data_IF_095665215451
#
_entry.id   IF_095665215451
#
_cell.length_a   1.000
_cell.length_b   1.000
_cell.length_c   1.000
_cell.angle_alpha   90.00
_cell.angle_beta   90.00
_cell.angle_gamma   90.00
#
_symmetry.space_group_name_H-M   'P 1'
#
loop_
_entity.id
_entity.type
_entity.pdbx_description
1 polymer ?
#
# COMPACT_ATOMS: atom_id res chain seq x y z
N UNK A 1 29.18 -11.89 82.28
CA UNK A 1 27.50 -11.04 81.55
C UNK A 1 28.28 -11.28 80.14
N UNK A 2 28.98 -12.18 79.92
CA UNK A 2 29.65 -12.21 78.03
C UNK A 2 29.44 -13.46 77.17
N UNK A 3 29.28 -14.66 78.28
CA UNK A 3 29.43 -15.89 77.24
C UNK A 3 27.61 -16.32 76.41
N UNK A 4 26.80 -16.17 77.42
CA UNK A 4 25.63 -16.24 76.69
C UNK A 4 24.51 -15.69 76.01
N UNK A 5 25.27 -13.99 75.78
CA UNK A 5 24.90 -13.32 74.82
C UNK A 5 25.70 -13.77 73.12
N UNK A 6 27.19 -14.02 73.46
CA UNK A 6 27.21 -14.83 71.74
C UNK A 6 27.07 -16.13 71.48
N UNK A 7 26.76 -16.75 72.19
CA UNK A 7 25.60 -18.13 71.74
C UNK A 7 24.22 -17.95 70.92
N UNK A 8 23.59 -16.96 71.62
CA UNK A 8 22.20 -16.38 71.13
C UNK A 8 22.33 -16.16 69.48
N UNK A 9 23.67 -14.63 69.53
CA UNK A 9 23.69 -14.17 68.37
C UNK A 9 24.48 -15.11 67.42
N UNK A 10 25.14 -16.48 67.76
CA UNK A 10 25.43 -17.13 66.66
C UNK A 10 24.29 -17.98 66.22
N UNK A 11 23.59 -18.75 67.14
CA UNK A 11 22.40 -19.54 66.99
C UNK A 11 21.34 -18.49 65.97
N UNK A 12 21.26 -17.43 66.20
CA UNK A 12 20.15 -16.79 65.47
C UNK A 12 20.87 -16.44 63.71
N UNK A 13 22.16 -16.50 63.67
CA UNK A 13 23.11 -16.16 62.28
C UNK A 13 22.90 -17.51 61.51
N UNK A 14 22.74 -18.91 62.11
CA UNK A 14 22.51 -19.95 61.89
C UNK A 14 20.99 -20.07 61.26
N UNK A 15 20.12 -19.67 62.07
CA UNK A 15 18.75 -19.49 61.84
C UNK A 15 17.96 -18.46 60.53
N UNK A 16 19.44 -17.69 60.70
CA UNK A 16 18.70 -16.92 59.68
C UNK A 16 19.56 -16.81 58.11
N UNK A 17 20.47 -17.88 58.31
CA UNK A 17 21.24 -18.68 57.13
C UNK A 17 20.76 -19.63 56.60
N UNK A 18 19.65 -20.60 57.32
CA UNK A 18 19.24 -21.76 56.84
C UNK A 18 17.93 -21.25 56.63
N UNK A 19 16.83 -20.32 56.27
CA UNK A 19 15.80 -19.19 55.76
C UNK A 19 16.22 -18.80 54.38
N UNK A 20 17.55 -18.55 54.14
CA UNK A 20 18.05 -18.17 52.76
C UNK A 20 18.52 -19.44 51.29
N UNK A 21 17.96 -20.37 51.94
CA UNK A 21 19.02 -22.07 50.67
C UNK A 21 16.87 -22.62 51.13
N UNK A 22 15.95 -21.59 50.63
CA UNK A 22 14.59 -22.00 50.04
C UNK A 22 15.50 -21.81 48.48
N UNK A 23 15.86 -23.21 48.42
CA UNK A 23 15.82 -23.27 46.90
C UNK A 23 14.48 -23.22 45.80
N UNK A 24 14.24 -22.19 45.34
CA UNK A 24 13.53 -21.87 43.94
C UNK A 24 13.83 -23.19 43.30
N UNK A 25 13.48 -24.44 42.99
CA UNK A 25 13.44 -25.22 42.47
C UNK A 25 12.54 -24.47 41.15
N UNK A 26 12.71 -24.20 40.32
CA UNK A 26 11.51 -23.76 39.27
C UNK A 26 11.51 -25.24 38.67
N UNK A 27 10.48 -25.99 38.86
CA UNK A 27 9.94 -27.10 38.72
C UNK A 27 9.54 -26.40 36.99
N UNK A 28 10.37 -26.88 35.78
CA UNK A 28 9.94 -26.77 34.95
C UNK A 28 8.53 -28.19 34.75
N UNK A 29 7.34 -27.42 34.32
CA UNK A 29 6.43 -28.39 34.34
C UNK A 29 5.99 -28.25 33.08
N UNK A 30 6.42 -29.19 32.18
CA UNK A 30 5.86 -29.83 30.82
C UNK A 30 4.23 -29.11 30.66
N UNK A 31 4.16 -28.36 29.34
CA UNK A 31 2.87 -27.30 29.20
C UNK A 31 1.96 -29.15 28.58
N UNK A 32 0.84 -29.30 29.12
CA UNK A 32 -0.18 -29.85 28.81
C UNK A 32 -0.55 -29.54 26.90
N UNK A 33 -1.37 -30.47 26.78
CA UNK A 33 -1.21 -29.87 24.53
C UNK A 33 -2.18 -28.84 24.70
N UNK A 34 -2.82 -28.88 25.48
CA UNK A 34 -3.92 -27.37 25.85
C UNK A 34 -3.58 -26.44 25.86
N UNK A 35 -2.08 -26.36 26.55
CA UNK A 35 -1.47 -25.19 27.27
C UNK A 35 -0.12 -25.06 26.21
N UNK A 36 0.34 -25.92 25.34
CA UNK A 36 0.84 -25.97 24.08
C UNK A 36 0.07 -25.54 23.05
N UNK A 37 -1.39 -25.53 22.43
CA UNK A 37 -2.18 -25.88 21.89
C UNK A 37 -2.89 -23.81 21.47
N UNK A 38 -2.47 -23.43 23.52
CA UNK A 38 -3.07 -22.11 23.35
C UNK A 38 -1.96 -21.20 23.60
N UNK A 39 -0.68 -22.14 23.30
CA UNK A 39 0.32 -20.97 23.07
C UNK A 39 0.92 -21.52 21.43
N UNK A 40 0.44 -22.36 21.09
CA UNK A 40 1.14 -22.34 19.60
C UNK A 40 -0.51 -22.05 18.92
N UNK A 41 -1.39 -21.49 19.36
CA UNK A 41 -2.94 -20.67 18.66
C UNK A 41 -1.82 -18.69 18.07
N UNK A 42 -0.88 -18.93 18.48
CA UNK A 42 -0.04 -17.72 17.94
C UNK A 42 1.00 -17.98 17.02
N UNK A 43 0.96 -19.43 16.52
CA UNK A 43 1.50 -19.66 15.20
C UNK A 43 3.05 -18.53 14.83
N UNK A 44 3.77 -18.07 14.64
CA UNK A 44 4.47 -17.75 13.75
C UNK A 44 4.09 -17.82 11.99
N UNK A 45 4.08 -19.10 11.66
CA UNK A 45 3.72 -19.56 10.84
C UNK A 45 2.63 -20.18 10.66
N UNK A 46 1.58 -20.14 9.76
CA UNK A 46 0.15 -20.36 9.49
C UNK A 46 0.28 -20.74 8.08
N UNK A 47 -0.27 -22.12 7.58
CA UNK A 47 -0.94 -22.58 6.31
C UNK A 47 -2.47 -22.40 6.13
N UNK A 48 -2.50 -21.50 5.40
CA UNK A 48 -3.80 -21.98 4.40
C UNK A 48 -4.11 -22.99 2.99
N UNK A 49 -5.17 -23.28 2.89
CA UNK A 49 -5.38 -23.76 1.21
C UNK A 49 -6.89 -23.27 1.40
N UNK A 50 -7.05 -23.16 -0.41
CA UNK A 50 -8.03 -22.94 -1.01
C UNK A 50 -8.13 -23.15 -2.16
N UNK A 51 -9.32 -23.88 -2.46
CA UNK A 51 -9.39 -23.97 -4.06
C UNK A 51 -10.93 -23.10 -4.50
N UNK A 52 -10.34 -22.22 -5.34
CA UNK A 52 -11.69 -21.34 -6.44
C UNK A 52 -10.69 -21.44 -8.30
N UNK A 53 -12.17 -21.23 -8.62
CA UNK A 53 -12.45 -21.12 -10.15
C UNK A 53 -11.14 -21.85 -10.98
N UNK A 54 -11.26 -24.01 -10.37
CA UNK A 54 -10.24 -24.81 -10.89
C UNK A 54 -8.58 -24.50 -10.77
N UNK A 55 -8.05 -24.03 -9.58
CA UNK A 55 -6.79 -23.30 -9.07
C UNK A 55 -7.12 -23.99 -7.69
N UNK A 56 -5.57 -24.47 -7.29
CA UNK A 56 -5.59 -24.98 -5.74
C UNK A 56 -4.57 -23.71 -5.34
N UNK A 57 -4.87 -23.20 -4.05
CA UNK A 57 -3.84 -22.16 -3.34
C UNK A 57 -3.43 -21.91 -1.98
N UNK A 58 -2.07 -22.17 -2.18
CA UNK A 58 -1.27 -22.66 -0.58
C UNK A 58 -0.78 -21.08 -0.10
N UNK A 59 -1.14 -20.71 0.64
CA UNK A 59 -0.69 -19.48 1.74
C UNK A 59 -0.04 -19.61 2.65
N UNK A 60 1.30 -19.26 2.88
CA UNK A 60 2.14 -19.45 4.23
C UNK A 60 1.90 -17.94 4.61
N UNK A 61 1.06 -17.55 5.95
CA UNK A 61 1.50 -16.61 6.58
C UNK A 61 1.99 -16.19 8.04
N UNK A 62 2.95 -15.34 8.01
CA UNK A 62 3.93 -14.97 8.71
C UNK A 62 3.16 -13.94 9.76
N UNK A 63 2.19 -14.72 10.76
CA UNK A 63 1.87 -13.86 12.42
C UNK A 63 3.12 -12.75 12.96
N UNK A 64 2.71 -11.68 12.86
CA UNK A 64 3.71 -10.40 13.56
C UNK A 64 4.04 -9.70 12.85
N UNK A 65 4.97 -8.36 13.11
CA UNK A 65 4.61 -6.70 12.69
C UNK A 65 6.02 -7.11 12.40
N UNK A 66 6.51 -6.52 11.14
CA UNK A 66 7.73 -6.44 10.46
C UNK A 66 7.78 -5.00 10.16
N UNK A 67 9.07 -4.34 10.07
CA UNK A 67 9.88 -2.75 9.97
C UNK A 67 10.61 -3.16 8.69
N UNK A 68 10.93 -2.45 7.82
CA UNK A 68 11.18 -2.55 6.55
C UNK A 68 12.08 -0.78 6.15
N UNK A 69 13.06 -1.09 5.79
CA UNK A 69 13.79 -0.33 5.28
C UNK A 69 14.62 -0.84 3.75
N UNK A 70 14.24 -0.19 2.85
CA UNK A 70 14.49 -1.09 1.72
C UNK A 70 14.74 0.05 0.80
N UNK A 71 16.06 -0.49 -0.23
CA UNK A 71 16.49 0.48 -1.24
C UNK A 71 16.58 -0.30 -2.70
N UNK A 72 15.89 -0.67 -3.40
CA UNK A 72 16.28 -1.27 -5.02
C UNK A 72 16.38 -0.54 -5.86
N UNK A 73 17.37 -0.12 -6.57
CA UNK A 73 18.00 0.44 -7.81
C UNK A 73 16.84 0.46 -8.68
N UNK A 74 16.17 -0.95 -9.40
CA UNK A 74 15.51 -1.26 -10.21
C UNK A 74 14.44 -2.76 -10.46
N UNK A 75 13.25 -2.01 -9.98
CA UNK A 75 12.08 -3.05 -9.85
C UNK A 75 11.74 -3.23 -11.06
N UNK A 76 11.67 -4.81 -12.00
CA UNK A 76 10.92 -4.61 -13.02
C UNK A 76 10.70 -6.17 -12.80
N UNK A 77 9.17 -6.22 -12.97
CA UNK A 77 8.05 -7.64 -13.28
C UNK A 77 7.36 -7.48 -14.39
N UNK A 78 7.20 -9.18 -15.03
CA UNK A 78 6.39 -8.92 -16.47
C UNK A 78 7.30 -8.02 -17.20
N UNK A 79 8.13 -8.41 -17.48
CA UNK A 79 9.02 -8.10 -18.66
C UNK A 79 8.78 -8.85 -19.61
N UNK A 80 7.86 -8.80 -20.21
CA UNK A 80 7.24 -9.38 -21.92
C UNK A 80 6.70 -8.58 -22.76
N UNK A 81 6.62 -8.93 -24.16
CA UNK A 81 6.04 -8.42 -24.66
C UNK A 81 4.23 -8.51 -24.65
N UNK A 82 3.59 -7.14 -24.64
CA UNK A 82 2.63 -7.54 -25.28
C UNK A 82 1.88 -6.99 -25.95
N UNK A 83 0.73 -7.58 -26.90
CA UNK A 83 0.60 -7.23 -28.16
C UNK A 83 -1.28 -7.18 -28.11
N UNK A 84 -1.57 -6.04 -28.71
CA UNK A 84 -3.04 -5.68 -28.92
C UNK A 84 -3.73 -5.48 -28.07
N UNK A 85 -5.13 -5.36 -27.30
CA UNK A 85 -5.76 -5.11 -26.14
C UNK A 85 -5.17 -5.68 -24.80
N UNK A 86 -4.27 -6.57 -24.56
CA UNK A 86 -3.27 -6.43 -23.64
C UNK A 86 -2.18 -5.78 -23.44
N UNK A 87 -2.19 -4.82 -24.29
CA UNK A 87 -1.15 -3.64 -24.41
C UNK A 87 -1.64 -2.07 -24.49
N UNK A 88 -2.77 -2.30 -23.79
CA UNK A 88 -3.48 -0.71 -23.83
C UNK A 88 -2.72 0.53 -23.51
N UNK A 89 -1.57 0.38 -22.91
CA UNK A 89 -0.41 1.72 -22.69
C UNK A 89 -0.05 1.64 -24.14
N UNK A 90 1.04 3.06 -24.31
CA UNK A 90 1.49 3.65 -25.50
C UNK A 90 2.93 3.08 -25.31
N UNK A 91 3.31 1.93 -24.41
CA UNK A 91 4.97 1.66 -23.75
C UNK A 91 5.16 0.74 -25.43
N UNK A 92 4.60 1.02 -26.32
CA UNK A 92 5.32 0.66 -27.67
C UNK A 92 4.93 -0.99 -27.66
N UNK A 93 5.48 -1.80 -28.51
CA UNK A 93 5.30 -3.54 -28.49
C UNK A 93 6.76 -4.08 -27.98
N UNK A 94 7.94 -3.29 -27.80
CA UNK A 94 8.67 -3.83 -26.84
C UNK A 94 10.02 -2.41 -26.70
N UNK A 95 9.74 -2.24 -25.32
CA UNK A 95 11.13 -1.45 -25.05
C UNK A 95 12.11 -2.28 -24.08
N UNK A 96 13.40 -2.32 -23.92
CA UNK A 96 13.81 -3.12 -22.82
C UNK A 96 13.31 -2.56 -21.59
N UNK A 97 12.54 -1.48 -21.30
CA UNK A 97 11.95 -1.36 -19.94
C UNK A 97 10.78 -1.59 -20.03
N UNK A 98 10.05 -2.09 -20.83
CA UNK A 98 8.41 -2.25 -20.67
C UNK A 98 7.70 -3.51 -19.95
N UNK A 99 7.93 -3.47 -18.68
CA UNK A 99 7.20 -4.25 -17.55
C UNK A 99 6.37 -4.05 -16.89
N UNK A 100 5.15 -4.51 -16.57
CA UNK A 100 4.19 -4.53 -15.97
C UNK A 100 4.35 -3.61 -14.63
N UNK A 101 5.57 -3.61 -13.96
CA UNK A 101 5.55 -3.14 -13.14
C UNK A 101 7.17 -2.59 -13.12
N UNK A 102 7.48 -1.22 -13.43
CA UNK A 102 8.69 -0.74 -13.83
C UNK A 102 8.69 0.51 -12.71
N UNK A 103 9.61 0.09 -11.54
CA UNK A 103 10.33 1.21 -10.70
C UNK A 103 11.52 1.56 -10.48
N UNK A 104 12.27 2.48 -10.87
CA UNK A 104 13.20 2.96 -10.52
C UNK A 104 13.24 3.21 -8.94
N UNK A 105 14.75 3.40 -8.42
CA UNK A 105 14.93 3.57 -7.33
C UNK A 105 13.90 3.76 -6.28
N UNK A 106 12.99 2.24 -6.22
CA UNK A 106 12.13 1.62 -4.95
C UNK A 106 12.66 1.66 -3.90
N UNK A 107 11.80 2.20 -3.16
CA UNK A 107 12.09 2.23 -0.95
C UNK A 107 10.82 2.00 -0.28
N UNK A 108 11.42 1.36 0.54
CA UNK A 108 10.18 1.01 1.43
C UNK A 108 10.76 2.29 2.45
N UNK A 109 10.02 2.42 3.44
CA UNK A 109 10.49 3.54 4.45
C UNK A 109 11.24 4.86 3.88
N UNK A 110 11.77 5.63 5.17
CA UNK A 110 12.22 6.89 5.07
C UNK A 110 13.23 7.26 5.71
N UNK A 111 14.35 7.72 5.62
CA UNK A 111 15.24 8.43 7.10
C UNK A 111 14.94 9.91 7.30
N UNK A 112 14.84 10.26 8.35
CA UNK A 112 14.21 11.92 8.88
C UNK A 112 15.65 12.11 9.06
N UNK A 113 15.65 13.45 8.71
CA UNK A 113 17.59 14.16 8.79
C UNK A 113 18.39 13.83 8.37
N UNK A 114 18.10 12.92 7.40
CA UNK A 114 19.49 12.40 6.83
C UNK A 114 20.61 13.10 6.39
N UNK A 115 22.10 12.33 6.63
CA UNK A 115 23.26 13.12 6.53
C UNK A 115 23.51 13.69 7.50
N UNK A 116 22.50 13.61 9.06
CA UNK A 116 23.35 14.72 10.13
C UNK A 116 23.26 13.54 11.29
N UNK A 117 23.95 14.22 12.24
CA UNK A 117 24.05 13.14 13.81
C UNK A 117 22.89 12.74 13.96
N UNK A 118 21.80 12.96 13.53
CA UNK A 118 20.22 13.08 14.54
C UNK A 118 19.51 12.16 13.80
N UNK A 119 19.94 11.93 12.24
CA UNK A 119 19.22 10.96 11.11
C UNK A 119 18.66 9.80 12.16
N UNK A 120 17.54 9.47 12.05
CA UNK A 120 16.30 8.70 12.07
C UNK A 120 15.88 7.81 10.99
N UNK A 121 15.51 6.20 11.00
CA UNK A 121 15.26 5.89 10.18
C UNK A 121 13.76 5.42 10.62
N UNK A 122 13.05 5.96 10.08
CA UNK A 122 11.13 5.35 9.82
C UNK A 122 11.12 4.77 8.83
N UNK A 123 10.96 3.07 9.50
CA UNK A 123 10.58 1.96 8.77
C UNK A 123 9.41 2.10 7.83
N UNK A 124 9.17 1.23 6.69
CA UNK A 124 7.60 0.64 6.37
C UNK A 124 7.44 -0.48 7.21
N UNK A 125 5.95 -0.10 7.63
CA UNK A 125 5.56 -1.42 8.80
C UNK A 125 4.45 -1.95 8.02
N UNK A 126 4.91 -3.18 8.55
CA UNK A 126 4.11 -4.45 7.44
C UNK A 126 3.38 -5.41 8.73
N UNK A 127 2.22 -5.74 8.91
CA UNK A 127 1.27 -6.74 9.65
C UNK A 127 1.03 -8.21 8.78
N UNK A 128 1.54 -9.11 9.03
CA UNK A 128 0.89 -10.37 8.54
C UNK A 128 1.43 -10.46 7.33
N UNK A 129 2.89 -10.43 6.79
CA UNK A 129 3.07 -10.53 5.79
C UNK A 129 2.93 -12.33 4.83
N UNK A 130 2.40 -12.54 3.69
CA UNK A 130 1.91 -13.95 3.58
C UNK A 130 2.84 -14.05 1.82
N UNK A 131 3.31 -15.40 1.39
CA UNK A 131 3.45 -15.86 0.27
C UNK A 131 2.60 -16.49 0.00
N UNK A 132 1.75 -16.31 -1.53
CA UNK A 132 1.09 -17.69 -1.46
C UNK A 132 0.87 -17.97 -3.13
N UNK A 133 0.65 -19.17 -3.35
CA UNK A 133 0.91 -20.13 -4.88
C UNK A 133 -0.36 -20.29 -4.77
N UNK A 134 -0.64 -19.95 -5.92
CA UNK A 134 -1.88 -20.81 -7.28
C UNK A 134 -1.10 -21.74 -7.92
N UNK A 135 -1.86 -23.26 -7.91
CA UNK A 135 -1.82 -24.23 -8.29
C UNK A 135 -2.49 -24.44 -9.12
N UNK A 136 -2.69 -25.19 -10.64
CA UNK A 136 -3.49 -25.04 -11.47
C UNK A 136 -3.15 -26.56 -12.60
N UNK A 137 -4.31 -27.73 -11.81
CA UNK A 137 -4.06 -29.23 -12.49
C UNK A 137 -4.06 -29.26 -14.05
N UNK A 138 -2.79 -29.94 -14.68
CA UNK A 138 -3.26 -29.67 -16.33
C UNK A 138 -4.42 -30.97 -16.94
N UNK A 139 -4.93 -31.63 -16.05
CA UNK A 139 -5.56 -32.52 -16.54
C UNK A 139 -4.76 -33.81 -16.44
N UNK A 140 -3.60 -33.90 -16.38
CA UNK A 140 -2.52 -35.32 -16.32
C UNK A 140 -2.01 -35.62 -14.51
N UNK A 141 -3.13 -35.57 -13.70
CA UNK A 141 -2.19 -35.04 -12.54
C UNK A 141 -1.25 -34.11 -12.01
N UNK A 142 -0.60 -33.62 -12.79
CA UNK A 142 0.40 -32.88 -12.66
C UNK A 142 -0.35 -31.49 -11.89
N UNK A 143 0.58 -30.70 -10.71
CA UNK A 143 -0.16 -29.23 -10.30
C UNK A 143 1.26 -28.56 -11.05
N UNK A 144 0.98 -27.86 -11.62
CA UNK A 144 1.99 -26.35 -11.69
C UNK A 144 1.80 -25.23 -11.34
N UNK A 145 2.19 -24.61 -10.91
CA UNK A 145 2.46 -23.24 -10.43
C UNK A 145 1.90 -21.92 -11.07
N UNK A 146 0.92 -21.95 -11.39
CA UNK A 146 -0.01 -20.97 -12.47
C UNK A 146 0.45 -19.68 -12.17
N UNK A 147 0.98 -19.28 -10.31
CA UNK A 147 1.26 -17.86 -9.82
C UNK A 147 1.20 -17.29 -9.11
N UNK A 148 2.43 -17.11 -8.19
CA UNK A 148 3.34 -16.54 -6.71
C UNK A 148 2.26 -15.07 -6.47
N UNK A 149 1.86 -14.77 -4.95
CA UNK A 149 1.68 -13.45 -4.84
C UNK A 149 2.30 -13.10 -3.34
N UNK A 150 3.02 -12.03 -2.90
CA UNK A 150 3.27 -11.67 -1.96
C UNK A 150 2.31 -10.66 -1.34
N UNK A 151 1.75 -10.47 -0.43
CA UNK A 151 1.00 -9.32 0.26
C UNK A 151 1.44 -9.22 1.64
N UNK A 152 0.55 -8.29 2.79
CA UNK A 152 0.71 -8.13 3.88
C UNK A 152 -1.06 -8.12 4.48
N UNK A 153 -1.13 -8.14 5.35
CA UNK A 153 -2.31 -8.15 5.77
C UNK A 153 -2.68 -6.96 6.40
N UNK A 154 -1.67 -5.90 6.82
CA UNK A 154 -1.36 -4.45 6.64
C UNK A 154 -0.56 -4.16 5.97
N UNK A 155 -0.24 -2.56 5.72
CA UNK A 155 1.00 -1.91 5.76
C UNK A 155 1.05 -0.87 5.81
N UNK A 156 1.78 0.15 6.25
CA UNK A 156 1.85 1.50 6.39
C UNK A 156 3.46 2.51 6.49
N UNK A 157 3.58 3.51 5.95
CA UNK A 157 4.46 3.94 5.78
C UNK A 157 4.69 5.01 4.38
N UNK A 158 5.90 5.55 4.00
CA UNK A 158 6.86 5.45 2.18
C UNK A 158 6.94 4.73 2.07
N UNK A 159 6.23 4.63 0.93
CA UNK A 159 7.13 3.64 -0.78
C UNK A 159 7.00 5.08 -1.89
N UNK A 160 8.80 5.08 -1.70
CA UNK A 160 9.17 6.07 -2.62
C UNK A 160 9.28 5.02 -4.14
N UNK A 161 9.77 6.16 -5.34
CA UNK A 161 9.86 5.44 -6.65
C UNK A 161 10.00 6.19 -7.59
N UNK A 162 10.12 5.80 -8.67
CA UNK A 162 10.19 6.69 -10.11
C UNK A 162 9.28 5.57 -10.78
N UNK A 163 7.85 5.76 -10.69
CA UNK A 163 7.17 4.66 -11.13
C UNK A 163 6.72 4.60 -12.73
N UNK A 164 7.44 4.27 -13.52
CA UNK A 164 7.51 4.34 -15.37
C UNK A 164 6.15 3.54 -15.76
N UNK A 165 5.56 2.68 -14.80
CA UNK A 165 4.88 1.75 -15.68
C UNK A 165 4.14 1.26 -14.38
N UNK A 166 2.48 0.54 -14.64
CA UNK A 166 2.06 -0.23 -13.19
C UNK A 166 1.13 -1.07 -13.91
N UNK A 167 0.75 -2.13 -13.99
CA UNK A 167 -0.60 -3.01 -14.26
C UNK A 167 -1.07 -3.68 -12.77
N UNK A 168 -2.45 -3.24 -12.56
CA UNK A 168 -2.75 -3.67 -11.51
C UNK A 168 -3.90 -2.72 -11.23
N UNK A 169 -4.33 -2.70 -10.16
CA UNK A 169 -5.16 -1.67 -9.46
C UNK A 169 -4.27 -0.96 -8.42
N UNK A 170 -4.88 0.43 -8.57
CA UNK A 170 -4.04 1.35 -7.64
C UNK A 170 -5.08 2.61 -7.22
N UNK A 171 -5.75 2.73 -6.71
CA UNK A 171 -6.92 3.18 -5.55
C UNK A 171 -6.86 4.31 -4.90
N UNK A 172 -6.43 5.90 -5.02
CA UNK A 172 -6.41 6.56 -3.60
C UNK A 172 -7.49 7.55 -4.20
N UNK A 173 -7.06 8.61 -2.96
CA UNK A 173 -8.08 9.64 -3.21
C UNK A 173 -7.72 11.24 -2.67
N UNK A 174 -8.00 12.22 -3.67
CA UNK A 174 -7.22 13.36 -4.06
C UNK A 174 -8.19 14.46 -3.33
N UNK A 175 -7.34 15.25 -1.95
CA UNK A 175 -8.44 15.93 -1.56
C UNK A 175 -7.63 17.45 -1.15
N UNK A 176 -8.27 18.45 -1.52
CA UNK A 176 -7.84 19.83 -0.76
C UNK A 176 -8.71 21.03 -1.17
N UNK A 177 -8.13 21.92 -0.40
CA UNK A 177 -8.89 23.41 -1.04
C UNK A 177 -9.08 23.61 -2.27
N UNK A 178 -10.45 24.35 -2.43
CA UNK A 178 -10.75 24.75 -4.23
C UNK A 178 -9.80 26.03 -4.72
N UNK A 179 -9.29 26.88 -3.61
CA UNK A 179 -8.55 27.92 -3.47
C UNK A 179 -7.30 27.61 -4.19
N UNK A 180 -6.31 26.08 -4.07
CA UNK A 180 -5.40 25.46 -4.63
C UNK A 180 -5.27 25.20 -6.20
N UNK A 181 -6.59 24.90 -6.28
CA UNK A 181 -7.04 24.80 -7.58
C UNK A 181 -6.91 25.91 -8.45
N UNK A 182 -7.75 27.06 -7.85
CA UNK A 182 -7.62 28.81 -8.47
C UNK A 182 -5.81 28.84 -8.52
N UNK A 183 -5.51 28.76 -7.95
CA UNK A 183 -3.92 28.86 -7.58
C UNK A 183 -3.29 28.51 -8.43
N UNK A 184 -3.31 27.40 -8.66
CA UNK A 184 -3.02 26.77 -9.90
C UNK A 184 -3.35 27.03 -11.40
N UNK A 185 -4.63 26.90 -11.50
CA UNK A 185 -5.27 27.79 -12.70
C UNK A 185 -4.76 29.37 -13.09
N UNK A 186 -4.22 29.85 -11.95
CA UNK A 186 -4.17 31.47 -12.66
C UNK A 186 -2.55 30.94 -12.54
N UNK A 187 -1.59 30.54 -12.84
CA UNK A 187 -0.45 30.18 -12.94
C UNK A 187 -0.20 29.42 -14.66
N UNK A 188 -1.23 29.15 -14.70
CA UNK A 188 -0.91 28.07 -15.80
C UNK A 188 -1.83 28.45 -16.98
N UNK A 189 -2.67 29.25 -16.72
CA UNK A 189 -3.76 30.01 -17.81
C UNK A 189 -3.69 31.35 -17.48
N UNK A 190 -3.84 32.32 -19.35
CA UNK A 190 -3.82 33.49 -19.17
C UNK A 190 -5.07 34.35 -18.77
N UNK A 191 -5.54 34.98 -17.85
CA UNK A 191 -6.61 35.51 -17.77
C UNK A 191 -8.20 34.65 -16.26
N UNK A 192 -8.80 35.19 -16.40
CA UNK A 192 -9.54 34.65 -16.06
C UNK A 192 -11.21 34.82 -16.44
N UNK A 193 -11.21 33.19 -17.03
CA UNK A 193 -12.73 32.71 -17.90
C UNK A 193 -13.46 32.27 -16.53
N UNK A 194 -14.57 31.77 -17.21
CA UNK A 194 -15.72 30.42 -16.66
C UNK A 194 -15.36 30.19 -15.39
N UNK A 195 -14.33 28.99 -15.81
CA UNK A 195 -13.30 27.89 -15.28
C UNK A 195 -12.92 28.63 -13.61
N UNK A 196 -12.13 29.99 -14.02
CA UNK A 196 -11.20 30.72 -12.82
C UNK A 196 -12.82 31.13 -12.30
N UNK A 197 -13.69 32.11 -12.71
CA UNK A 197 -14.70 32.38 -11.89
C UNK A 197 -15.76 31.31 -10.93
N UNK A 198 -15.15 30.27 -10.98
CA UNK A 198 -16.19 28.79 -10.72
C UNK A 198 -15.24 28.13 -9.25
N UNK A 199 -13.79 28.57 -9.51
CA UNK A 199 -13.40 28.40 -8.74
C UNK A 199 -12.95 29.19 -7.69
N UNK A 200 -12.90 30.48 -8.30
CA UNK A 200 -13.32 31.76 -7.08
C UNK A 200 -14.43 31.73 -6.02
N UNK A 201 -15.32 31.28 -6.36
CA UNK A 201 -16.72 30.96 -6.29
C UNK A 201 -16.58 29.72 -5.25
N UNK A 202 -15.84 28.96 -5.51
CA UNK A 202 -15.85 27.80 -4.48
C UNK A 202 -15.23 27.90 -3.56
N UNK A 203 -14.26 28.85 -3.55
CA UNK A 203 -13.28 29.48 -2.17
C UNK A 203 -12.07 28.21 -1.94
N UNK A 204 -12.64 28.39 -0.49
CA UNK A 204 -11.88 27.24 0.75
C UNK A 204 -12.77 26.43 0.65
N UNK A 205 -13.77 25.74 0.16
CA UNK A 205 -14.47 24.52 -0.10
C UNK A 205 -13.44 23.01 -0.29
N UNK A 206 -13.91 22.16 0.20
CA UNK A 206 -12.92 21.34 0.05
C UNK A 206 -13.16 20.07 -1.01
N UNK A 207 -12.58 20.30 -2.02
CA UNK A 207 -12.70 19.34 -3.55
C UNK A 207 -12.08 17.85 -2.47
N UNK A 208 -12.61 17.13 -3.71
CA UNK A 208 -12.14 15.68 -3.20
C UNK A 208 -12.69 14.87 -4.59
N UNK A 209 -12.03 13.75 -5.14
CA UNK A 209 -12.22 12.67 -5.91
C UNK A 209 -11.53 11.29 -5.67
N UNK A 210 -12.19 10.34 -5.68
CA UNK A 210 -11.14 9.45 -6.45
C UNK A 210 -10.34 9.20 -7.08
N UNK A 211 -9.05 8.69 -6.85
CA UNK A 211 -8.42 8.27 -8.18
C UNK A 211 -7.71 7.27 -8.52
N UNK A 212 -7.42 6.59 -9.75
CA UNK A 212 -6.91 5.20 -10.32
C UNK A 212 -6.19 5.08 -11.23
N UNK A 213 -5.89 3.94 -11.43
CA UNK A 213 -4.88 3.91 -12.64
C UNK A 213 -5.52 4.54 -13.98
N UNK A 214 -5.03 5.09 -14.93
CA UNK A 214 -6.25 5.62 -16.37
C UNK A 214 -5.36 5.54 -17.51
N UNK A 215 -5.60 5.41 -18.28
CA UNK A 215 -5.10 5.57 -19.56
C UNK A 215 -4.71 7.39 -20.04
N UNK A 216 -3.81 7.60 -20.51
CA UNK A 216 -3.09 8.61 -20.42
C UNK A 216 -4.14 9.10 -21.65
N UNK A 217 -4.02 10.40 -21.89
CA UNK A 217 -4.67 11.36 -22.27
C UNK A 217 -6.32 11.21 -22.50
N UNK A 218 -6.88 10.08 -21.91
CA UNK A 218 -8.29 10.22 -21.85
C UNK A 218 -8.89 9.84 -20.10
N UNK A 219 -8.05 9.33 -19.71
CA UNK A 219 -8.66 8.84 -18.45
C UNK A 219 -9.56 7.63 -18.07
N UNK A 220 -9.59 7.07 -19.16
CA UNK A 220 -10.11 5.76 -19.15
C UNK A 220 -9.34 4.43 -19.01
N UNK A 221 -10.36 4.16 -17.70
CA UNK A 221 -9.93 2.81 -16.95
C UNK A 221 -9.54 1.78 -17.65
N UNK A 222 -10.16 1.22 -18.55
CA UNK A 222 -10.06 0.79 -19.78
C UNK A 222 -9.67 0.43 -21.04
N UNK A 223 -8.86 -0.16 -21.72
CA UNK A 223 -9.47 -0.09 -23.01
C UNK A 223 -9.94 -1.54 -23.94
N UNK A 224 -10.48 -1.17 -24.84
CA UNK A 224 -11.04 -2.62 -25.64
C UNK A 224 -11.78 -3.45 -24.32
N UNK A 225 -12.39 -2.79 -23.31
CA UNK A 225 -12.87 -3.60 -22.41
C UNK A 225 -12.25 -4.40 -21.36
N UNK A 226 -11.03 -4.15 -21.56
CA UNK A 226 -9.82 -4.78 -20.81
C UNK A 226 -9.17 -3.80 -19.82
N UNK A 227 -9.01 -4.01 -18.32
CA UNK A 227 -8.35 -2.94 -17.22
C UNK A 227 -7.04 -2.25 -18.08
N UNK A 228 -6.70 -1.32 -17.93
CA UNK A 228 -5.51 -1.00 -18.21
C UNK A 228 -4.15 -1.76 -17.61
N UNK A 229 -2.88 -2.06 -18.58
CA UNK A 229 -1.91 -2.69 -18.17
C UNK A 229 -0.84 -1.52 -18.53
N UNK A 230 -0.19 -1.54 -17.84
CA UNK A 230 1.22 -0.74 -17.64
C UNK A 230 1.09 1.03 -17.74
N UNK A 231 0.08 1.29 -17.20
CA UNK A 231 -0.68 2.26 -16.94
C UNK A 231 0.69 3.54 -16.21
N UNK A 232 0.48 4.25 -16.92
CA UNK A 232 1.37 5.59 -16.62
C UNK A 232 1.34 6.60 -16.07
N UNK A 233 -0.43 6.67 -15.58
CA UNK A 233 -0.86 8.07 -15.33
C UNK A 233 -2.03 7.02 -14.35
N UNK A 234 -2.16 8.35 -13.26
CA UNK A 234 -3.40 7.95 -11.79
C UNK A 234 -3.86 9.30 -12.68
N UNK A 235 -5.29 9.11 -11.96
CA UNK A 235 -6.15 9.95 -12.11
C UNK A 235 -7.71 10.24 -11.67
N UNK A 236 -8.55 11.30 -11.74
CA UNK A 236 -9.74 10.64 -11.93
C UNK A 236 -10.65 9.88 -13.31
N UNK A 237 -11.18 9.19 -12.95
CA UNK A 237 -11.68 8.63 -14.14
C UNK A 237 -12.08 8.61 -15.08
N UNK A 238 -12.83 9.12 -16.46
CA UNK A 238 -13.43 9.20 -17.37
C UNK A 238 -15.45 9.21 -16.81
N UNK A 239 -15.90 10.45 -16.63
CA UNK A 239 -17.20 10.70 -16.34
C UNK A 239 -16.91 10.59 -15.16
N UNK A 240 -16.40 10.68 -14.17
CA UNK A 240 -16.40 10.96 -13.04
C UNK A 240 -15.45 12.23 -12.67
N UNK A 241 -16.18 12.80 -11.23
CA UNK A 241 -15.66 14.39 -10.88
C UNK A 241 -15.13 14.43 -9.84
N UNK A 242 -15.07 15.34 -9.20
CA UNK A 242 -14.61 16.27 -7.96
C UNK A 242 -15.76 16.72 -7.35
N UNK A 243 -16.30 16.29 -5.99
CA UNK A 243 -16.43 16.50 -5.10
C UNK A 243 -16.73 17.44 -3.75
N UNK A 244 -17.63 18.01 -3.14
CA UNK A 244 -17.32 19.22 -1.73
C UNK A 244 -18.40 18.47 -1.06
N UNK A 245 -18.13 18.83 0.07
CA UNK A 245 -18.52 19.10 1.36
C UNK A 245 -19.94 19.63 1.40
N UNK A 246 -19.99 21.16 0.77
CA UNK A 246 -20.94 22.01 0.52
C UNK A 246 -22.16 21.59 -0.93
N UNK A 247 -23.17 20.99 -0.01
CA UNK A 247 -24.29 20.39 -0.94
C UNK A 247 -24.65 21.31 -2.16
N UNK A 248 -24.73 22.65 -2.09
CA UNK A 248 -25.01 23.75 -2.84
C UNK A 248 -23.87 23.58 -4.55
N UNK A 249 -22.70 23.69 -3.66
CA UNK A 249 -21.29 23.87 -4.50
C UNK A 249 -21.85 22.35 -5.43
N UNK A 250 -21.79 21.25 -4.58
CA UNK A 250 -21.37 20.00 -5.12
C UNK A 250 -22.55 19.77 -6.22
N UNK A 251 -23.48 20.59 -6.35
CA UNK A 251 -24.44 20.24 -7.33
C UNK A 251 -24.68 20.91 -8.48
N UNK A 252 -23.71 22.28 -8.34
CA UNK A 252 -22.92 22.49 -9.72
C UNK A 252 -21.73 22.00 -10.14
N UNK A 253 -20.95 20.66 -9.49
CA UNK A 253 -19.99 20.24 -10.01
C UNK A 253 -19.77 19.37 -11.02
N UNK A 254 -21.15 18.75 -11.10
CA UNK A 254 -21.12 18.20 -11.88
C UNK A 254 -20.99 18.78 -14.04
N UNK A 255 -21.67 19.89 -13.75
CA UNK A 255 -21.24 21.10 -14.92
C UNK A 255 -19.86 21.34 -15.46
N UNK A 256 -18.97 21.73 -14.41
CA UNK A 256 -18.11 22.48 -13.99
C UNK A 256 -16.93 21.31 -13.79
N UNK A 257 -16.62 20.12 -13.01
CA UNK A 257 -15.44 19.46 -12.75
C UNK A 257 -15.38 17.99 -12.92
N UNK A 258 -16.31 17.87 -13.91
CA UNK A 258 -16.61 16.39 -14.37
C UNK A 258 -15.34 16.33 -15.40
N UNK A 259 -14.63 15.37 -15.65
CA UNK A 259 -13.94 15.04 -15.98
C UNK A 259 -13.95 14.21 -17.61
N UNK A 260 -14.12 15.03 -18.60
CA UNK A 260 -14.64 14.68 -19.80
C UNK A 260 -14.22 13.48 -20.82
N UNK A 261 -13.19 13.04 -20.75
CA UNK A 261 -12.25 11.83 -21.82
C UNK A 261 -11.57 12.64 -22.15
N UNK A 262 -10.47 14.17 -21.83
CA UNK A 262 -9.61 14.85 -22.02
C UNK A 262 -8.28 14.72 -20.80
N UNK A 263 -8.71 14.24 -19.46
CA UNK A 263 -7.83 14.04 -18.47
C UNK A 263 -8.27 15.79 -18.02
N UNK A 264 -9.20 16.09 -18.21
CA UNK A 264 -9.25 17.70 -17.64
C UNK A 264 -10.57 18.06 -16.59
N UNK A 265 -10.38 18.59 -15.60
CA UNK A 265 -11.98 18.77 -15.10
C UNK A 265 -11.13 20.79 -14.74
N UNK A 266 -12.88 21.15 -15.05
CA UNK A 266 -12.76 22.57 -15.25
C UNK A 266 -11.38 23.05 -15.59
N UNK A 267 -11.04 22.61 -16.79
CA UNK A 267 -9.66 23.25 -17.45
C UNK A 267 -8.46 22.60 -16.68
N UNK A 268 -8.18 22.26 -15.50
CA UNK A 268 -7.60 21.79 -14.83
C UNK A 268 -6.92 20.35 -15.44
N UNK A 269 -5.62 20.04 -15.03
CA UNK A 269 -4.83 18.44 -15.05
C UNK A 269 -6.00 17.39 -14.05
N UNK A 270 -6.73 16.45 -14.71
CA UNK A 270 -7.67 15.74 -14.08
C UNK A 270 -6.38 14.11 -13.90
N UNK A 271 -5.75 13.75 -15.21
CA UNK A 271 -4.64 12.88 -14.92
C UNK A 271 -3.27 13.21 -14.68
N UNK A 272 -2.70 12.41 -14.09
CA UNK A 272 -1.53 12.57 -13.39
C UNK A 272 0.33 11.63 -13.82
N UNK A 273 0.80 12.31 -14.35
CA UNK A 273 2.16 10.86 -14.84
C UNK A 273 2.14 10.34 -12.93
N UNK A 274 2.25 9.23 -12.93
CA UNK A 274 3.14 8.62 -11.79
C UNK A 274 4.40 8.51 -11.51
N UNK A 275 5.34 9.22 -12.56
CA UNK A 275 7.01 9.51 -12.05
C UNK A 275 6.34 10.73 -11.60
N UNK A 276 5.63 11.89 -11.44
CA UNK A 276 5.81 12.82 -10.86
C UNK A 276 5.20 12.64 -8.76
N UNK A 277 4.92 11.49 -8.58
CA UNK A 277 4.79 10.63 -7.29
C UNK A 277 5.79 10.23 -6.89
N UNK A 278 6.86 10.94 -6.42
CA UNK A 278 8.22 10.07 -6.36
C UNK A 278 7.72 9.25 -4.65
N UNK A 279 6.94 9.89 -3.89
CA UNK A 279 6.69 9.63 -2.23
C UNK A 279 5.02 9.44 -2.03
N UNK A 280 4.91 8.16 -1.75
CA UNK A 280 3.30 8.40 -1.10
C UNK A 280 3.21 7.65 0.08
N UNK A 281 2.42 8.22 1.07
CA UNK A 281 1.92 7.73 2.16
C UNK A 281 1.54 6.52 2.34
N UNK A 282 1.51 5.02 2.37
CA UNK A 282 0.41 4.21 2.25
C UNK A 282 0.18 3.93 3.84
N UNK A 283 -1.20 4.21 3.86
CA UNK A 283 -1.53 3.94 5.06
C UNK A 283 -2.58 5.39 5.25
N UNK A 284 -2.84 5.31 6.39
CA UNK A 284 -3.07 7.01 7.72
C UNK A 284 -2.46 7.58 8.00
N UNK A 285 -1.95 8.22 7.28
CA UNK A 285 -0.57 9.07 8.29
C UNK A 285 -1.04 9.72 9.45
N UNK A 286 -2.07 9.83 9.71
CA UNK A 286 -2.75 10.67 11.12
C UNK A 286 -3.00 9.53 12.28
N UNK A 287 -3.06 8.01 11.51
CA UNK A 287 -2.72 7.45 12.55
C UNK A 287 -1.99 6.43 12.33
N UNK A 288 -1.12 6.40 13.72
CA UNK A 288 0.17 5.69 13.97
C UNK A 288 -0.28 4.41 14.12
N UNK A 289 -1.25 4.12 14.56
CA UNK A 289 -1.36 2.33 14.92
C UNK A 289 -1.60 1.88 13.35
N UNK A 290 -0.62 0.23 13.53
CA UNK A 290 -0.64 -0.38 12.00
C UNK A 290 -1.61 -0.91 12.12
N UNK A 291 -2.58 -1.38 13.28
CA UNK A 291 -3.89 -2.48 12.84
C UNK A 291 -4.93 -1.76 12.27
N UNK A 292 -4.97 -0.26 12.35
CA UNK A 292 -6.37 0.39 12.55
C UNK A 292 -6.12 1.87 11.44
N UNK A 293 -5.10 1.75 11.26
CA UNK A 293 -4.38 3.05 10.36
C UNK A 293 -3.60 2.32 9.74
N UNK A 294 -3.25 0.95 9.12
CA UNK A 294 -2.58 0.56 8.07
C UNK A 294 -3.42 0.24 6.70
N UNK A 295 -3.08 0.46 5.76
CA UNK A 295 -4.21 -0.37 4.32
C UNK A 295 -3.55 -1.95 3.84
N UNK A 296 -5.40 -2.26 4.06
CA UNK A 296 -5.22 -3.81 3.84
C UNK A 296 -5.51 -4.07 2.02
N UNK A 297 -5.16 -6.01 1.88
CA UNK A 297 -5.27 -5.90 1.01
C UNK A 297 -4.08 -5.53 -0.27
N UNK A 298 -3.17 -4.88 0.41
CA UNK A 298 -1.86 -4.88 -0.60
C UNK A 298 -1.10 -5.91 -1.12
N UNK A 299 -0.99 -6.22 -2.24
CA UNK A 299 -0.09 -7.63 -2.66
C UNK A 299 0.52 -6.69 -4.05
N UNK A 300 1.67 -8.33 -4.49
CA UNK A 300 2.32 -8.04 -5.75
C UNK A 300 2.39 -9.62 -6.24
N UNK A 301 1.89 -9.56 -7.38
CA UNK A 301 2.05 -10.63 -7.54
C UNK A 301 2.21 -10.90 -9.32
N UNK A 302 2.94 -12.47 -9.59
CA UNK A 302 3.10 -12.61 -11.01
C UNK A 302 2.78 -14.13 -11.81
N UNK A 303 2.27 -13.92 -12.20
CA UNK A 303 1.37 -14.96 -13.15
C UNK A 303 1.83 -15.60 -14.21
N UNK A 304 1.68 -16.58 -14.94
CA UNK A 304 2.19 -17.26 -16.30
C UNK A 304 0.63 -17.24 -16.85
N UNK A 305 -0.39 -17.12 -16.48
CA UNK A 305 -1.96 -17.21 -16.90
C UNK A 305 -2.89 -16.44 -16.18
N UNK A 306 -4.01 -16.10 -16.33
CA UNK A 306 -5.03 -15.46 -15.39
C UNK A 306 -4.99 -15.90 -14.15
N UNK A 307 -4.76 -15.28 -13.17
CA UNK A 307 -5.50 -16.37 -11.98
C UNK A 307 -6.31 -15.19 -10.64
N UNK A 308 -7.63 -15.68 -10.38
CA UNK A 308 -8.37 -14.95 -9.61
C UNK A 308 -7.78 -15.19 -8.08
N UNK A 309 -7.26 -14.33 -7.73
CA UNK A 309 -6.54 -14.33 -6.07
C UNK A 309 -7.61 -13.37 -5.29
N UNK A 310 -7.93 -14.28 -4.27
CA UNK A 310 -8.60 -13.70 -3.13
C UNK A 310 -8.39 -12.38 -2.31
N UNK A 311 -9.49 -12.02 -2.15
CA UNK A 311 -9.29 -10.01 -1.38
C UNK A 311 -8.97 -10.47 -0.44
N UNK A 312 -8.12 -10.62 0.71
CA UNK A 312 -7.68 -10.17 1.85
C UNK A 312 -8.84 -9.63 2.44
N UNK A 313 -8.88 -8.13 2.38
CA UNK A 313 -9.80 -7.39 2.77
C UNK A 313 -11.14 -7.88 3.10
N UNK A 314 -11.65 -8.41 1.70
CA UNK A 314 -13.20 -9.04 1.14
C UNK A 314 -13.25 -10.08 1.16
N UNK A 315 -12.86 -10.98 2.08
CA UNK A 315 -12.91 -12.97 1.60
C UNK A 315 -13.75 -13.28 0.51
N UNK A 316 -14.73 -12.86 0.63
CA UNK A 316 -15.64 -13.26 -0.42
C UNK A 316 -15.38 -12.80 -2.08
N UNK A 317 -14.60 -11.97 -2.40
CA UNK A 317 -14.06 -11.51 -3.52
C UNK A 317 -13.10 -12.31 -4.00
N UNK A 318 -13.09 -11.90 -5.12
CA UNK A 318 -11.88 -12.61 -6.21
C UNK A 318 -11.53 -11.39 -6.78
N UNK A 319 -9.76 -11.01 -7.12
CA UNK A 319 -9.30 -10.10 -7.76
C UNK A 319 -8.71 -10.89 -9.23
N UNK A 320 -9.28 -10.43 -9.96
CA UNK A 320 -8.74 -11.19 -11.70
C UNK A 320 -8.01 -10.87 -12.02
N UNK A 321 -6.64 -11.08 -12.36
CA UNK A 321 -5.00 -10.68 -12.82
C UNK A 321 -5.25 -11.46 -14.25
N UNK A 322 -4.67 -10.39 -14.75
CA UNK A 322 -4.01 -11.14 -16.08
C UNK A 322 -2.31 -12.10 -16.06
N UNK A 323 -1.91 -12.95 -16.79
CA UNK A 323 -0.52 -13.18 -16.88
C UNK A 323 0.26 -12.13 -17.29
N UNK A 324 1.12 -12.28 -16.37
CA UNK A 324 2.18 -11.51 -16.20
C UNK A 324 2.42 -10.75 -14.51
N UNK A 325 3.03 -9.38 -14.55
CA UNK A 325 2.78 -9.57 -12.94
C UNK A 325 1.76 -8.38 -12.54
N UNK A 326 1.34 -7.90 -11.06
CA UNK A 326 0.53 -7.30 -11.26
C UNK A 326 0.21 -6.69 -9.64
N UNK A 327 -0.12 -5.57 -9.70
CA UNK A 327 0.11 -4.76 -8.13
C UNK A 327 -1.89 -4.49 -8.08
N UNK A 328 -1.78 -4.83 -6.25
CA UNK A 328 -2.87 -4.41 -5.59
C UNK A 328 -3.10 -3.15 -4.34
N UNK A 329 -3.22 -2.34 -4.79
CA UNK A 329 -3.58 -0.90 -3.66
C UNK A 329 -4.89 -0.85 -3.80
N UNK A 330 -5.87 -1.72 -4.30
CA UNK A 330 -7.25 -1.26 -4.46
C UNK A 330 -7.73 -0.75 -2.65
N UNK A 331 -8.63 0.17 -2.75
CA UNK A 331 -9.56 0.43 -1.37
C UNK A 331 -10.27 -0.56 -1.12
N UNK A 332 -10.83 -0.80 0.21
CA UNK A 332 -11.54 -1.53 1.08
C UNK A 332 -12.71 -0.82 1.69
N UNK A 333 -13.44 -1.90 1.76
CA UNK A 333 -15.24 -1.07 2.54
C UNK A 333 -15.44 -1.76 4.01
N UNK A 334 -15.27 -0.86 4.62
CA UNK A 334 -15.29 -0.87 6.26
C UNK A 334 -16.67 -0.42 6.86
N UNK A 335 -17.84 -1.43 6.85
CA UNK A 335 -19.42 -1.04 6.96
C UNK A 335 -19.75 0.08 5.41
N UNK A 336 -19.95 0.95 5.74
CA UNK A 336 -20.36 1.63 4.37
C UNK A 336 -19.45 3.08 4.26
N UNK A 337 -17.89 2.74 4.37
CA UNK A 337 -16.91 4.00 4.26
C UNK A 337 -15.90 3.06 3.39
N UNK A 338 -15.61 3.37 2.34
CA UNK A 338 -14.47 3.30 1.25
C UNK A 338 -13.36 4.02 1.99
N UNK A 339 -12.17 2.70 2.46
CA UNK A 339 -10.71 3.32 2.88
C UNK A 339 -10.11 2.96 1.94
N UNK A 340 -9.26 3.97 1.73
CA UNK A 340 -8.50 3.94 0.59
C UNK A 340 -6.76 3.69 0.90
N UNK A 341 -5.85 3.31 0.18
CA UNK A 341 -5.04 2.55 0.78
C UNK A 341 -3.75 3.96 0.69
N UNK A 342 -4.22 4.99 0.38
CA UNK A 342 -3.34 6.22 0.02
C UNK A 342 -4.43 7.76 -0.03
N UNK A 343 -3.50 8.43 0.43
CA UNK A 343 -4.05 10.31 0.06
C UNK A 343 -3.07 10.56 -0.69
N UNK A 344 -3.56 11.98 -1.59
CA UNK A 344 -2.53 12.68 -1.70
C UNK A 344 -3.47 13.99 -1.57
N UNK A 345 -2.32 15.07 -1.39
CA UNK A 345 -3.15 16.60 -1.34
C UNK A 345 -3.15 16.88 -3.09
N UNK A 346 -4.45 17.63 -2.80
CA UNK A 346 -4.84 18.85 -4.59
C UNK A 346 -3.45 19.10 -4.58
N UNK A 347 -2.67 19.64 -3.68
CA UNK A 347 -1.60 20.65 -4.09
C UNK A 347 -0.33 19.61 -4.61
N UNK A 348 0.01 18.60 -3.92
CA UNK A 348 0.62 17.33 -4.88
C UNK A 348 0.39 16.89 -5.84
N UNK A 349 -1.00 16.68 -6.13
CA UNK A 349 -1.66 16.33 -6.92
C UNK A 349 -1.29 16.98 -8.42
N UNK A 350 -1.58 18.31 -8.73
CA UNK A 350 -1.34 19.38 -9.66
C UNK A 350 0.51 19.19 -9.72
N UNK A 351 1.36 19.47 -8.72
CA UNK A 351 2.84 19.42 -8.63
C UNK A 351 3.67 18.22 -8.88
N UNK A 352 3.19 17.51 -8.33
CA UNK A 352 3.79 16.36 -8.01
C UNK A 352 4.53 16.14 -6.51
N UNK A 353 4.90 15.10 -6.01
CA UNK A 353 5.42 14.82 -4.66
C UNK A 353 6.81 14.57 -4.83
N UNK A 354 7.71 15.23 -3.72
CA UNK A 354 9.24 14.84 -3.65
C UNK A 354 9.70 13.73 -3.27
N UNK A 355 10.43 13.02 -3.44
CA UNK A 355 11.36 11.87 -2.93
C UNK A 355 11.57 12.48 -1.79
N UNK A 356 11.48 11.33 -0.59
CA UNK A 356 11.59 11.28 1.01
C UNK A 356 13.10 10.82 0.68
N UNK A 357 13.93 11.12 1.78
CA UNK A 357 15.26 10.38 2.06
C UNK A 357 15.31 8.92 2.78
N UNK A 358 15.99 8.45 2.09
CA UNK A 358 15.99 6.64 2.37
C UNK A 358 17.42 6.24 2.65
N UNK A 359 18.09 6.99 2.70
CA UNK A 359 19.43 6.49 3.86
C UNK A 359 20.17 6.99 4.19
N UNK A 360 20.84 6.94 5.39
CA UNK A 360 21.35 7.66 6.34
C UNK A 360 22.09 9.13 5.91
N UNK A 361 22.73 8.40 4.92
CA UNK A 361 24.30 9.33 4.30
C UNK A 361 23.85 10.48 3.56
N UNK A 362 22.50 10.58 3.42
CA UNK A 362 22.17 11.41 2.42
C UNK A 362 21.25 11.10 1.04
N UNK A 363 20.49 11.56 0.74
CA UNK A 363 19.72 11.50 -0.57
C UNK A 363 19.92 10.36 -1.29
N UNK A 364 19.28 9.70 -1.50
CA UNK A 364 19.37 8.82 -2.22
C UNK A 364 20.53 7.86 -2.43
N UNK A 365 20.75 6.29 -1.69
CA UNK A 365 21.96 5.72 -1.85
C UNK A 365 22.62 5.60 -3.09
#
# INVERSE_FOLDING_TARGET
>A
MSLVSKRIRFALRLLAAGLLSASASAELRPLDDGELSAVAGQGLINLDALTYGGYEYTRLNIGGDMKLLTNIDKLRLGNFARTGSSNPSNLGTVSNQAADIAIDNFALGRVDNAGSANAQIVPFEIRDPYIELAFKNNGNGVREIAGVRLGFGRARGDLSGDIHSLTGTMEGYINGPASIALEYYKQTHSGCDFNCIALSIAGDAELYSKVQLVKEGSGDVTQNGVPINRATQIGVANGDRFHTTDAFLDGLLPLLATQGGDCKASGLPACFPLLNYKSIFVGDRLNSNLATGGAQGIFFSVQGQNVPWQDLADKSKFIQTQAGAFANFAKYTDGNKDIYPFAVALYDALRGTARVDTCIGGKGC
#
